data_IF_152727847744
#
_entry.id   IF_152727847744
#
_cell.length_a   1.000
_cell.length_b   1.000
_cell.length_c   1.000
_cell.angle_alpha   90.00
_cell.angle_beta   90.00
_cell.angle_gamma   90.00
#
_symmetry.space_group_name_H-M   'P 1'
#
loop_
_entity.id
_entity.type
_entity.pdbx_description
1 polymer ?
#
# COMPACT_ATOMS: atom_id res chain seq x y z
N UNK A 1 24.66 19.65 -12.10
CA UNK A 1 23.44 19.62 -12.12
C UNK A 1 22.93 18.88 -11.34
N UNK A 2 21.65 19.59 -10.16
CA UNK A 2 21.05 18.72 -9.28
C UNK A 2 20.33 17.95 -9.65
N UNK A 3 20.40 16.61 -9.03
CA UNK A 3 18.94 15.72 -9.70
C UNK A 3 17.62 16.10 -9.48
N UNK A 4 16.47 16.05 -10.27
CA UNK A 4 15.33 16.21 -9.66
C UNK A 4 14.79 15.87 -8.43
N UNK A 5 14.31 16.28 -7.42
CA UNK A 5 13.38 15.84 -6.05
C UNK A 5 12.11 15.60 -6.68
N UNK A 6 12.45 13.99 -6.87
CA UNK A 6 10.94 13.14 -7.05
C UNK A 6 10.65 12.85 -5.60
N UNK A 7 9.60 13.66 -5.18
CA UNK A 7 8.53 12.98 -4.03
C UNK A 7 7.65 12.16 -3.94
N UNK A 8 7.39 11.38 -3.37
CA UNK A 8 5.74 10.53 -3.17
C UNK A 8 5.38 10.71 -1.99
N UNK A 9 4.10 10.49 -2.38
CA UNK A 9 2.85 10.74 -1.16
C UNK A 9 2.69 9.37 -0.92
N UNK A 10 2.49 8.85 0.32
CA UNK A 10 1.98 7.72 0.94
C UNK A 10 1.10 7.81 1.72
N UNK A 11 -0.24 6.63 1.90
CA UNK A 11 -0.81 7.10 3.08
C UNK A 11 -0.61 6.03 3.91
N UNK A 12 -0.97 5.36 5.33
CA UNK A 12 -1.00 4.43 6.36
C UNK A 12 -2.36 4.16 7.05
N UNK A 13 -2.57 3.13 7.04
CA UNK A 13 -3.84 2.78 7.84
C UNK A 13 -3.81 2.45 9.22
N UNK A 14 -4.15 3.39 9.87
CA UNK A 14 -3.56 3.30 11.46
C UNK A 14 -4.43 2.22 12.42
N UNK A 15 -5.83 1.94 11.78
CA UNK A 15 -6.97 1.00 12.52
C UNK A 15 -7.28 0.46 11.35
N UNK A 16 -6.70 -0.92 11.06
CA UNK A 16 -7.27 -1.58 10.16
C UNK A 16 -8.28 -2.82 10.70
N UNK A 17 -9.08 -2.97 10.47
CA UNK A 17 -10.00 -3.79 10.54
C UNK A 17 -9.29 -5.56 9.96
N UNK A 18 -8.96 -5.39 9.22
CA UNK A 18 -8.22 -7.00 8.94
C UNK A 18 -7.55 -7.49 10.19
N UNK A 19 -7.96 -9.10 10.02
CA UNK A 19 -7.21 -9.33 10.91
C UNK A 19 -6.35 -10.54 10.76
N UNK A 20 -5.08 -10.66 10.82
CA UNK A 20 -3.88 -12.09 10.58
C UNK A 20 -4.42 -12.82 11.61
N UNK A 21 -3.67 -14.15 11.26
CA UNK A 21 -3.42 -15.52 12.02
C UNK A 21 -1.76 -15.33 12.30
N UNK A 22 -1.52 -16.11 13.50
CA UNK A 22 -0.23 -16.87 13.62
C UNK A 22 -0.55 -18.10 13.91
N UNK A 23 0.26 -19.35 13.32
CA UNK A 23 0.19 -20.78 13.72
C UNK A 23 1.22 -21.07 14.19
N UNK A 24 1.45 -22.10 14.97
CA UNK A 24 2.22 -23.11 15.24
C UNK A 24 2.51 -23.80 13.68
N UNK A 25 4.00 -24.08 13.24
CA UNK A 25 4.38 -24.74 12.15
C UNK A 25 4.63 -26.60 12.78
N UNK A 26 4.75 -26.46 13.94
CA UNK A 26 5.06 -27.77 14.54
C UNK A 26 5.40 -28.25 16.11
N UNK A 27 5.57 -28.90 16.69
CA UNK A 27 6.06 -28.70 17.57
C UNK A 27 7.93 -27.99 18.30
N UNK A 28 8.28 -28.29 17.70
CA UNK A 28 9.70 -27.81 17.62
C UNK A 28 10.06 -26.19 17.54
N UNK A 29 10.32 -25.67 18.77
CA UNK A 29 10.64 -24.33 19.16
C UNK A 29 11.41 -23.33 18.00
N UNK A 30 12.64 -24.19 17.73
CA UNK A 30 13.19 -23.79 16.23
C UNK A 30 12.60 -23.29 14.90
N UNK A 31 11.46 -24.00 14.89
CA UNK A 31 10.81 -24.34 13.38
C UNK A 31 9.70 -22.73 13.59
N UNK A 32 9.73 -21.85 12.38
CA UNK A 32 9.47 -20.70 12.16
C UNK A 32 8.12 -20.64 12.52
N UNK A 33 6.85 -20.26 13.11
CA UNK A 33 5.44 -19.93 12.89
C UNK A 33 4.83 -19.59 11.54
N UNK A 34 4.29 -20.00 11.09
CA UNK A 34 2.95 -19.49 9.52
C UNK A 34 2.88 -18.32 9.81
N UNK A 35 2.38 -17.50 8.89
CA UNK A 35 2.24 -15.63 9.11
C UNK A 35 1.30 -15.82 8.41
N UNK A 36 -0.10 -15.38 8.80
CA UNK A 36 -0.53 -14.68 8.02
C UNK A 36 -0.99 -13.14 8.34
N UNK A 37 -0.75 -12.15 7.60
CA UNK A 37 -1.30 -11.03 7.79
C UNK A 37 -2.37 -10.09 7.71
N UNK A 38 -3.55 -11.30 7.03
CA UNK A 38 -4.69 -10.97 6.41
C UNK A 38 -4.89 -9.64 6.10
N UNK A 39 -3.74 -8.99 5.31
CA UNK A 39 -4.08 -7.48 4.57
C UNK A 39 -5.21 -7.64 3.65
N UNK A 40 -6.05 -6.48 3.99
CA UNK A 40 -7.08 -6.15 3.13
C UNK A 40 -7.83 -6.99 2.61
N UNK A 41 -8.08 -7.94 3.82
CA UNK A 41 -9.00 -8.84 4.17
C UNK A 41 -10.51 -8.46 4.01
N UNK A 42 -10.68 -7.94 5.39
CA UNK A 42 -12.08 -7.25 5.62
C UNK A 42 -12.07 -6.00 4.43
N UNK A 43 -13.47 -5.91 4.57
CA UNK A 43 -13.98 -4.88 3.16
C UNK A 43 -14.06 -3.66 3.71
N UNK A 44 -13.22 -2.92 4.78
CA UNK A 44 -13.11 -1.48 5.37
C UNK A 44 -11.87 -1.26 4.92
N UNK A 45 -11.02 -1.88 5.71
CA UNK A 45 -9.32 -1.58 4.87
C UNK A 45 -9.39 -1.23 3.23
N UNK A 46 -9.88 -1.80 2.28
CA UNK A 46 -9.69 -1.69 0.68
C UNK A 46 -10.56 -0.15 0.42
N UNK A 47 -11.53 0.04 1.21
CA UNK A 47 -12.05 1.02 1.07
C UNK A 47 -11.61 2.61 1.78
N UNK A 48 -11.06 2.43 2.88
CA UNK A 48 -10.27 3.54 3.26
C UNK A 48 -9.09 3.55 2.84
N UNK A 49 -8.49 2.24 1.90
CA UNK A 49 -6.60 2.87 1.44
C UNK A 49 -7.49 3.43 -0.47
N UNK A 50 -8.35 3.05 -0.55
CA UNK A 50 -9.11 4.11 -2.13
C UNK A 50 -9.75 5.24 -1.68
N UNK A 51 -10.16 5.55 -0.51
CA UNK A 51 -10.45 7.02 -0.31
C UNK A 51 -9.00 8.06 0.25
N UNK A 52 -8.27 7.02 0.98
CA UNK A 52 -6.75 7.88 0.79
C UNK A 52 -6.19 7.91 -0.05
N UNK A 53 -5.95 7.06 -1.39
CA UNK A 53 -5.47 7.13 -2.58
C UNK A 53 -6.15 8.52 -3.29
N UNK A 54 -7.15 8.75 -3.35
CA UNK A 54 -8.21 9.81 -3.59
C UNK A 54 -7.34 10.69 -3.62
N UNK A 55 -7.69 10.84 -1.65
CA UNK A 55 -6.93 12.25 -0.92
C UNK A 55 -5.48 12.38 -1.30
N UNK A 56 -5.02 11.92 -1.61
CA UNK A 56 -3.06 11.69 -1.64
C UNK A 56 -2.93 12.77 -3.29
N UNK A 57 -4.25 12.19 -4.51
CA UNK A 57 -3.97 12.77 -5.55
C UNK A 57 -4.89 14.31 -5.26
N UNK A 58 -5.51 14.48 -4.53
CA UNK A 58 -6.18 16.14 -4.45
C UNK A 58 -4.69 16.82 -3.68
N UNK A 59 -4.25 16.25 -2.87
CA UNK A 59 -3.18 16.67 -2.11
C UNK A 59 -1.47 16.94 -3.14
N UNK A 60 -1.38 16.22 -4.11
CA UNK A 60 -0.45 15.76 -5.15
C UNK A 60 -1.02 17.28 -6.03
N UNK A 61 -2.20 17.48 -6.50
CA UNK A 61 -2.67 18.57 -7.40
C UNK A 61 -2.56 19.93 -6.88
N UNK A 62 -2.80 19.76 -5.27
CA UNK A 62 -2.72 21.55 -4.75
C UNK A 62 -1.75 22.63 -4.91
N UNK A 63 -1.69 23.28 -4.89
CA UNK A 63 -1.10 24.64 -5.40
C UNK A 63 0.46 24.27 -4.32
N UNK A 64 0.45 24.53 -3.48
CA UNK A 64 1.63 24.31 -2.39
C UNK A 64 2.05 23.10 -3.09
N UNK A 65 1.74 21.97 -3.59
CA UNK A 65 2.46 20.66 -3.65
C UNK A 65 3.31 21.30 -5.17
N UNK A 66 2.64 21.87 -6.53
CA UNK A 66 3.09 22.21 -7.36
C UNK A 66 4.05 23.37 -7.29
N UNK A 67 4.07 23.79 -5.95
CA UNK A 67 5.44 24.85 -5.70
C UNK A 67 7.00 23.86 -5.64
N UNK A 68 7.30 22.92 -5.37
CA UNK A 68 8.15 22.08 -4.70
C UNK A 68 7.95 20.76 -5.59
N UNK A 69 7.24 20.20 -6.47
CA UNK A 69 7.27 18.87 -7.23
C UNK A 69 7.99 19.21 -8.72
N UNK A 70 8.81 18.27 -9.59
CA UNK A 70 8.98 18.44 -10.98
C UNK A 70 7.93 17.20 -11.63
N UNK A 71 7.43 17.58 -12.51
CA UNK A 71 6.47 17.04 -13.31
C UNK A 71 5.40 16.26 -13.00
N UNK A 72 4.65 15.21 -13.44
CA UNK A 72 3.34 14.26 -13.17
C UNK A 72 3.79 13.48 -12.20
N UNK A 73 2.58 12.59 -11.66
CA UNK A 73 2.89 11.46 -11.10
C UNK A 73 3.28 10.28 -11.87
N UNK A 74 4.63 10.12 -10.89
CA UNK A 74 5.05 9.21 -11.59
C UNK A 74 4.68 7.58 -11.41
N UNK A 75 4.60 7.01 -10.17
CA UNK A 75 4.12 5.83 -9.80
C UNK A 75 2.35 5.48 -10.34
N UNK A 76 1.61 6.33 -9.81
CA UNK A 76 -0.03 6.28 -9.98
C UNK A 76 -0.75 7.05 -11.51
N UNK A 77 0.33 6.86 -12.66
CA UNK A 77 0.34 7.65 -13.90
C UNK A 77 -0.78 7.45 -14.08
N UNK A 78 -1.33 8.23 -15.13
CA UNK A 78 -2.49 8.60 -15.39
C UNK A 78 -3.88 7.88 -15.83
N UNK A 79 -3.27 6.35 -16.07
CA UNK A 79 -3.76 5.29 -16.36
C UNK A 79 -5.00 4.84 -15.23
N UNK A 80 -4.56 5.19 -14.08
CA UNK A 80 -5.57 5.01 -12.74
C UNK A 80 -6.57 5.91 -12.81
N UNK A 81 -7.59 5.93 -13.48
CA UNK A 81 -8.83 7.49 -12.88
C UNK A 81 -9.67 6.26 -12.57
N UNK A 82 -10.24 5.13 -12.88
CA UNK A 82 -11.48 4.59 -12.69
C UNK A 82 -11.71 4.07 -11.42
N UNK A 83 -13.14 4.17 -11.04
CA UNK A 83 -13.24 3.36 -9.40
C UNK A 83 -13.56 2.01 -9.49
N UNK A 84 -13.14 1.42 -10.89
CA UNK A 84 -12.66 -0.29 -10.98
C UNK A 84 -11.26 -0.32 -10.74
N UNK A 85 -10.32 0.49 -11.44
CA UNK A 85 -9.05 0.75 -11.68
C UNK A 85 -8.24 1.03 -10.16
N UNK A 86 -8.73 1.78 -9.63
CA UNK A 86 -8.17 2.27 -8.24
C UNK A 86 -8.28 1.27 -7.33
N UNK A 87 -9.03 0.54 -6.84
CA UNK A 87 -9.30 -0.72 -5.78
C UNK A 87 -7.95 -1.93 -6.13
N UNK A 88 -8.22 -2.29 -7.38
CA UNK A 88 -6.80 -3.23 -8.30
C UNK A 88 -5.36 -2.76 -8.06
N UNK A 89 -5.09 -1.24 -8.38
CA UNK A 89 -4.16 -0.80 -8.03
C UNK A 89 -3.56 -0.74 -6.59
N UNK A 90 -4.50 -0.32 -5.87
CA UNK A 90 -4.03 -0.32 -4.37
C UNK A 90 -3.73 -1.64 -3.66
N UNK A 91 -4.81 -2.53 -4.17
CA UNK A 91 -4.35 -4.03 -3.95
C UNK A 91 -2.74 -4.67 -4.21
N UNK A 92 -2.75 -4.20 -5.55
CA UNK A 92 -1.44 -4.22 -6.25
C UNK A 92 0.10 -4.01 -5.36
N UNK A 93 -0.35 -2.40 -5.15
CA UNK A 93 0.48 -1.71 -5.01
C UNK A 93 0.95 -1.12 -3.60
N UNK A 94 -0.21 -1.51 -2.26
CA UNK A 94 0.19 -1.42 -1.02
C UNK A 94 1.50 -1.98 -0.64
N UNK A 95 1.87 -0.88 -0.13
CA UNK A 95 2.89 -1.47 0.81
C UNK A 95 3.01 -2.52 2.29
N UNK A 96 3.55 -3.50 1.79
CA UNK A 96 3.59 -5.27 2.75
C UNK A 96 4.10 -4.86 3.37
N UNK A 97 4.28 -4.95 5.33
CA UNK A 97 5.33 -4.91 5.93
C UNK A 97 5.49 -6.37 6.50
N UNK A 98 6.14 -6.96 6.21
CA UNK A 98 6.13 -8.60 5.75
C UNK A 98 6.15 -9.65 4.14
N UNK A 99 7.52 -10.10 3.74
CA UNK A 99 7.74 -11.16 3.04
C UNK A 99 7.48 -12.10 3.67
N UNK A 100 5.95 -13.13 2.86
CA UNK A 100 6.31 -14.73 3.25
C UNK A 100 7.36 -14.64 2.46
N UNK A 101 8.14 -15.36 3.09
CA UNK A 101 9.25 -16.17 3.03
C UNK A 101 9.25 -17.53 1.94
N UNK A 102 9.45 -17.28 0.74
CA UNK A 102 8.89 -18.60 0.02
C UNK A 102 9.05 -19.58 0.49
N UNK A 103 7.85 -20.90 0.53
CA UNK A 103 8.84 -22.26 0.84
C UNK A 103 9.93 -22.68 0.33
N UNK A 104 10.73 -23.28 1.29
CA UNK A 104 11.91 -23.89 0.99
C UNK A 104 11.65 -25.26 0.59
N UNK A 105 11.94 -25.56 -0.52
CA UNK A 105 11.93 -27.04 -1.80
C UNK A 105 11.90 -28.10 -0.29
#
# INVERSE_FOLDING_TARGET
>A
MLSPIVGDLSAVILNPFSRGSVTISSANIADPPVLDMGWLTDTVDPEAAVAAFKRLREAWSAPATNAVKVGGETRRGPAVQSNADIPAWVRANAIRSGTPRPPTP
#
